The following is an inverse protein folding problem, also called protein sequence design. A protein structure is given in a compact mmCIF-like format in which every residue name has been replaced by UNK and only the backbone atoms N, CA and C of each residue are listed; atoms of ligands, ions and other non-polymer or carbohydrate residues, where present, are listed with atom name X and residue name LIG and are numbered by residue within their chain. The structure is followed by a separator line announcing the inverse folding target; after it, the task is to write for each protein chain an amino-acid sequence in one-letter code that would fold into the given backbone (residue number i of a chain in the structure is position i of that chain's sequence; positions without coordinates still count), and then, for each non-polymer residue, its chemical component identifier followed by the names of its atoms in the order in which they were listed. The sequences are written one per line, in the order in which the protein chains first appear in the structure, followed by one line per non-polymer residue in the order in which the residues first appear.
data_IF_361520231857
#
_entry.id   IF_361520231857
#
_cell.length_a   1.000
_cell.length_b   1.000
_cell.length_c   1.000
_cell.angle_alpha   90.00
_cell.angle_beta   90.00
_cell.angle_gamma   90.00
#
_symmetry.space_group_name_H-M   'P 1'
#
loop_
_entity.id
_entity.type
_entity.pdbx_description
1 polymer ?
#
# COMPACT_ATOMS: atom_id res chain seq x y z
N UNK A 1 46.31 12.58 -26.61
CA UNK A 1 46.49 11.38 -26.98
C UNK A 1 45.37 11.03 -25.70
N UNK A 2 45.67 10.49 -24.57
CA UNK A 2 44.95 9.92 -23.71
C UNK A 2 43.31 10.06 -23.60
N UNK A 3 42.85 11.31 -24.29
CA UNK A 3 41.07 11.22 -24.17
C UNK A 3 40.59 10.19 -25.06
N UNK A 4 41.07 9.95 -26.83
CA UNK A 4 40.73 9.39 -27.73
C UNK A 4 40.78 8.41 -27.17
N UNK A 5 41.60 7.45 -26.80
CA UNK A 5 41.96 5.66 -26.39
C UNK A 5 40.85 5.55 -25.22
N UNK A 6 40.81 6.55 -24.28
CA UNK A 6 39.96 6.29 -22.93
C UNK A 6 38.06 6.11 -23.79
N UNK A 7 37.89 7.13 -25.18
CA UNK A 7 36.30 6.88 -25.66
C UNK A 7 36.03 5.77 -26.47
N UNK A 8 37.62 5.61 -26.75
CA UNK A 8 37.32 4.35 -28.10
C UNK A 8 37.47 2.85 -27.23
N UNK A 9 37.79 2.68 -26.33
CA UNK A 9 37.77 1.26 -24.87
C UNK A 9 36.46 1.64 -24.41
N UNK A 10 36.04 3.04 -24.19
CA UNK A 10 34.60 3.08 -23.43
C UNK A 10 33.85 2.27 -24.31
N UNK A 11 33.80 2.54 -25.61
CA UNK A 11 32.71 2.02 -26.94
C UNK A 11 32.90 0.46 -27.16
N UNK A 12 33.89 0.39 -27.20
CA UNK A 12 34.45 -1.57 -27.03
C UNK A 12 33.72 -2.02 -26.42
N UNK A 13 33.87 -1.33 -25.05
CA UNK A 13 32.99 -2.04 -23.67
C UNK A 13 31.42 -2.41 -23.78
N UNK A 14 30.99 -1.03 -24.79
CA UNK A 14 29.56 -1.14 -25.04
C UNK A 14 28.75 -2.21 -26.06
N UNK A 15 29.80 -2.45 -26.82
CA UNK A 15 29.77 -3.97 -27.70
C UNK A 15 30.04 -5.14 -27.18
N UNK A 16 30.84 -5.10 -25.55
CA UNK A 16 31.16 -6.34 -25.34
C UNK A 16 32.49 -6.98 -25.40
N UNK A 17 33.29 -6.13 -26.01
CA UNK A 17 34.68 -6.47 -26.25
C UNK A 17 35.51 -6.34 -25.05
N UNK A 18 36.36 -7.63 -24.73
CA UNK A 18 37.57 -7.60 -23.69
C UNK A 18 38.07 -6.58 -23.29
N UNK A 19 37.94 -5.78 -22.25
CA UNK A 19 39.61 -4.90 -21.92
C UNK A 19 40.52 -5.74 -21.86
N UNK A 20 41.59 -4.80 -22.88
CA UNK A 20 43.05 -5.20 -22.67
C UNK A 20 43.71 -4.62 -21.15
N UNK A 21 44.42 -5.03 -20.45
CA UNK A 21 45.18 -4.27 -19.77
C UNK A 21 44.79 -4.37 -17.93
N UNK A 22 45.77 -4.60 -17.17
CA UNK A 22 45.66 -5.14 -16.05
C UNK A 22 44.90 -4.31 -15.38
N UNK A 23 45.60 -2.60 -15.17
CA UNK A 23 45.39 -1.73 -14.68
C UNK A 23 44.09 -1.20 -15.04
N UNK A 24 43.75 -1.03 -16.08
CA UNK A 24 42.50 -0.89 -16.81
C UNK A 24 41.11 -1.84 -16.42
N UNK A 25 41.45 -2.69 -15.92
CA UNK A 25 40.67 -4.04 -15.46
C UNK A 25 40.40 -3.58 -13.82
N UNK A 26 41.65 -3.06 -13.09
CA UNK A 26 41.28 -2.92 -11.91
C UNK A 26 40.61 -1.70 -11.51
N UNK A 27 40.87 -0.74 -12.61
CA UNK A 27 40.38 0.86 -12.23
C UNK A 27 38.61 0.71 -13.15
N UNK A 28 38.55 0.03 -13.38
CA UNK A 28 36.74 -0.34 -13.94
C UNK A 28 36.23 -1.40 -13.11
N UNK A 29 36.92 -2.59 -12.07
CA UNK A 29 36.47 -3.04 -11.27
C UNK A 29 35.97 -2.10 -9.72
N UNK A 30 36.83 -1.15 -9.57
CA UNK A 30 36.51 -0.06 -8.40
C UNK A 30 35.76 0.73 -9.04
N UNK A 31 35.33 1.34 -10.27
CA UNK A 31 34.51 1.76 -11.16
C UNK A 31 32.84 1.50 -10.38
N UNK A 32 32.47 0.01 -10.84
CA UNK A 32 31.24 -0.57 -10.66
C UNK A 32 31.04 -0.96 -8.79
N UNK A 33 32.45 -1.10 -8.47
CA UNK A 33 32.71 -0.90 -6.97
C UNK A 33 31.58 0.01 -6.50
N UNK A 34 32.18 1.43 -7.20
CA UNK A 34 31.82 2.74 -6.30
C UNK A 34 30.60 3.08 -6.96
N UNK A 35 30.10 2.52 -8.29
CA UNK A 35 28.40 2.63 -8.38
C UNK A 35 27.31 2.03 -7.85
N UNK A 36 28.27 0.44 -7.58
CA UNK A 36 27.34 -0.31 -6.35
C UNK A 36 26.23 0.37 -5.16
N UNK A 37 27.95 1.10 -4.59
CA UNK A 37 27.80 1.89 -3.46
C UNK A 37 27.14 3.12 -3.49
N UNK A 38 27.53 3.74 -4.42
CA UNK A 38 26.42 4.68 -4.54
C UNK A 38 24.96 4.93 -4.90
N UNK A 39 24.73 3.61 -5.48
CA UNK A 39 22.90 2.91 -5.88
C UNK A 39 22.61 2.14 -4.55
N UNK A 40 23.54 2.03 -3.80
CA UNK A 40 22.81 0.84 -2.51
C UNK A 40 21.86 1.39 -1.85
N UNK A 41 22.32 2.79 -1.02
CA UNK A 41 21.51 3.75 0.19
C UNK A 41 20.21 3.87 -0.54
N UNK A 42 20.03 4.08 -2.33
CA UNK A 42 18.89 5.00 -2.74
C UNK A 42 17.88 3.11 -2.94
N UNK A 43 18.75 1.79 -3.51
CA UNK A 43 17.96 0.53 -3.32
C UNK A 43 17.41 0.09 -2.02
N UNK A 44 18.18 0.51 -1.39
CA UNK A 44 17.80 -0.29 0.18
C UNK A 44 16.76 0.77 0.66
N UNK A 45 16.45 2.12 0.36
CA UNK A 45 15.35 3.24 0.42
C UNK A 45 13.90 2.59 -0.26
N UNK A 46 14.15 2.24 -1.08
CA UNK A 46 12.98 1.92 -1.87
C UNK A 46 12.69 0.73 -2.14
N UNK A 47 13.46 -0.17 -1.79
CA UNK A 47 13.34 -2.04 -1.26
C UNK A 47 12.91 -2.05 -0.14
N UNK A 48 12.68 -1.71 0.90
CA UNK A 48 13.20 -1.80 2.61
C UNK A 48 11.85 -1.96 2.96
N UNK A 49 10.66 -0.93 2.46
CA UNK A 49 8.87 -1.30 2.64
C UNK A 49 8.79 -2.60 2.40
N UNK A 50 9.33 -3.43 0.92
CA UNK A 50 8.85 -4.23 0.54
C UNK A 50 9.21 -5.66 1.23
N UNK A 51 10.33 -5.54 1.78
CA UNK A 51 11.50 -6.77 2.72
C UNK A 51 10.48 -6.64 4.32
N UNK A 52 10.09 -5.48 4.70
CA UNK A 52 9.92 -5.02 5.83
C UNK A 52 8.27 -5.44 5.93
N UNK A 53 7.91 -5.51 4.73
CA UNK A 53 6.03 -5.56 4.61
C UNK A 53 5.65 -7.15 6.01
N UNK A 54 4.81 -7.16 6.79
CA UNK A 54 4.65 -7.93 7.50
C UNK A 54 4.04 -9.28 6.67
N UNK A 55 4.63 -10.15 7.17
CA UNK A 55 3.65 -11.59 6.25
C UNK A 55 2.57 -11.36 7.01
N UNK A 56 1.50 -11.70 5.60
CA UNK A 56 0.25 -11.43 5.46
C UNK A 56 0.01 -12.68 7.18
N UNK A 57 -1.00 -11.99 7.79
CA UNK A 57 -1.24 -13.00 8.91
C UNK A 57 -2.10 -14.11 8.32
N UNK A 58 -1.74 -15.33 8.65
CA UNK A 58 -2.68 -16.46 8.53
C UNK A 58 -3.70 -16.44 9.35
N UNK A 59 -4.82 -15.99 8.75
CA UNK A 59 -5.99 -16.22 9.76
C UNK A 59 -6.99 -16.95 9.72
N UNK A 60 -5.98 -17.95 10.70
CA UNK A 60 -6.49 -18.79 11.22
C UNK A 60 -7.74 -19.46 11.98
N UNK A 61 -8.77 -19.14 11.42
CA UNK A 61 -10.02 -19.39 12.76
C UNK A 61 -9.82 -20.42 14.06
N UNK A 62 -10.17 -19.29 14.96
CA UNK A 62 -9.59 -19.93 16.76
C UNK A 62 -11.15 -21.27 16.80
N UNK A 63 -11.33 -21.98 17.82
CA UNK A 63 -12.33 -22.34 18.75
C UNK A 63 -12.98 -21.34 18.76
N UNK A 64 -14.32 -21.55 18.60
CA UNK A 64 -16.00 -21.16 18.95
C UNK A 64 -16.25 -20.00 17.56
N UNK A 65 -16.27 -18.96 18.72
CA UNK A 65 -16.53 -17.59 17.54
C UNK A 65 -15.67 -16.89 17.11
N UNK A 66 -14.35 -17.37 17.29
CA UNK A 66 -13.35 -16.28 16.71
C UNK A 66 -12.88 -16.38 15.32
N UNK A 67 -13.12 -15.66 14.54
CA UNK A 67 -13.11 -15.63 12.95
C UNK A 67 -11.60 -14.56 13.18
N UNK A 68 -11.07 -14.69 12.18
CA UNK A 68 -9.73 -14.08 11.77
C UNK A 68 -8.46 -13.63 12.55
N UNK A 69 -8.57 -15.24 13.64
CA UNK A 69 -7.83 -14.50 14.77
C UNK A 69 -8.30 -13.56 16.32
N UNK A 70 -10.04 -13.53 16.10
CA UNK A 70 -10.09 -12.39 16.66
C UNK A 70 -11.78 -12.25 17.34
N UNK A 71 -11.86 -12.59 18.31
CA UNK A 71 -12.99 -12.62 19.13
C UNK A 71 -14.43 -12.12 19.17
N UNK A 72 -15.50 -11.90 18.94
CA UNK A 72 -16.95 -11.18 18.31
C UNK A 72 -16.75 -10.36 19.26
N UNK A 73 -16.60 -10.27 20.26
CA UNK A 73 -16.80 -8.75 20.62
C UNK A 73 -15.33 -7.65 20.27
N UNK A 74 -14.47 -8.18 20.15
CA UNK A 74 -13.43 -7.05 19.14
C UNK A 74 -13.36 -6.48 17.69
N UNK A 75 -14.12 -8.21 17.14
CA UNK A 75 -14.68 -7.59 16.01
C UNK A 75 -15.75 -6.70 15.80
N UNK A 76 -16.73 -6.61 16.62
CA UNK A 76 -17.54 -5.40 16.90
C UNK A 76 -17.14 -4.50 16.83
N UNK A 77 -16.45 -4.30 18.07
CA UNK A 77 -16.08 -2.94 18.47
C UNK A 77 -15.19 -1.74 17.42
N UNK A 78 -14.22 -3.01 16.57
CA UNK A 78 -13.35 -2.66 15.66
C UNK A 78 -14.41 -1.71 14.79
N UNK A 79 -15.74 -2.78 13.97
CA UNK A 79 -16.48 -2.05 12.99
C UNK A 79 -17.48 -1.12 13.53
N UNK A 80 -17.42 -1.10 14.78
CA UNK A 80 -18.47 0.54 15.20
C UNK A 80 -17.67 1.36 15.33
N UNK A 81 -16.08 1.17 15.78
CA UNK A 81 -15.69 2.44 14.87
C UNK A 81 -15.30 3.25 13.77
N UNK A 82 -15.06 2.13 12.66
CA UNK A 82 -15.22 1.90 11.67
C UNK A 82 -16.07 2.74 10.74
N UNK A 83 -17.47 2.10 11.55
CA UNK A 83 -18.64 2.68 11.10
C UNK A 83 -19.52 3.83 11.74
N UNK A 84 -18.17 4.14 12.82
CA UNK A 84 -18.44 5.81 13.63
C UNK A 84 -17.94 7.31 12.14
N UNK A 85 -16.09 6.70 11.74
CA UNK A 85 -15.90 7.83 10.66
C UNK A 85 -16.68 7.83 9.31
N UNK A 86 -17.67 7.07 9.44
CA UNK A 86 -18.55 7.10 8.22
C UNK A 86 -19.38 8.42 7.06
N UNK A 87 -20.24 8.60 8.84
CA UNK A 87 -20.84 9.63 8.21
C UNK A 87 -20.27 11.45 7.88
N UNK A 88 -19.32 11.61 8.35
CA UNK A 88 -18.40 12.41 8.05
C UNK A 88 -17.71 12.31 6.98
N UNK A 89 -17.03 11.14 6.57
CA UNK A 89 -16.21 10.96 5.57
C UNK A 89 -17.38 11.33 4.19
N UNK A 90 -18.42 10.86 4.36
CA UNK A 90 -19.81 11.37 3.26
C UNK A 90 -20.01 12.62 2.88
N UNK A 91 -20.21 12.86 4.29
CA UNK A 91 -20.05 14.51 4.10
C UNK A 91 -19.17 15.58 3.45
N UNK A 92 -17.86 15.17 4.12
CA UNK A 92 -17.15 15.66 3.17
C UNK A 92 -16.42 15.44 1.56
N UNK A 93 -17.03 14.15 1.44
CA UNK A 93 -16.79 14.00 -0.10
C UNK A 93 -18.22 14.89 -0.60
N UNK A 94 -19.46 14.76 -0.34
CA UNK A 94 -20.47 15.62 -0.45
C UNK A 94 -20.04 17.44 -0.67
N UNK A 95 -18.99 17.96 0.62
CA UNK A 95 -18.62 19.17 0.42
C UNK A 95 -17.78 19.58 -0.24
N UNK A 96 -16.52 18.30 -0.89
CA UNK A 96 -15.48 18.93 -1.47
C UNK A 96 -15.49 18.82 -3.10
N UNK A 97 -16.81 17.95 -3.28
CA UNK A 97 -17.09 17.29 -4.56
C UNK A 97 -18.54 17.62 -4.92
N UNK A 98 -19.48 18.86 -5.00
CA UNK A 98 -20.86 18.57 -5.00
C UNK A 98 -21.33 18.58 -7.07
N UNK A 99 -22.23 17.92 -6.67
CA UNK A 99 -22.48 17.43 -7.92
C UNK A 99 -21.87 16.27 -9.07
N UNK A 100 -20.57 16.10 -8.56
CA UNK A 100 -19.49 15.05 -8.65
C UNK A 100 -19.92 13.42 -8.04
N UNK A 101 -20.71 12.98 -8.10
CA UNK A 101 -21.13 11.53 -7.13
C UNK A 101 -19.71 10.66 -7.34
N UNK A 102 -18.97 10.82 -8.45
CA UNK A 102 -17.83 10.08 -8.44
C UNK A 102 -16.45 10.26 -7.52
N UNK A 103 -16.73 11.66 -7.80
CA UNK A 103 -15.34 12.02 -6.94
C UNK A 103 -15.59 11.82 -5.77
N UNK A 104 -16.78 12.44 -4.93
CA UNK A 104 -17.07 12.19 -3.81
C UNK A 104 -17.04 10.69 -2.82
N UNK A 105 -17.34 9.16 -4.01
CA UNK A 105 -17.14 8.06 -4.02
C UNK A 105 -15.59 7.68 -3.96
N UNK A 106 -14.78 7.94 -4.85
CA UNK A 106 -13.39 8.34 -4.47
C UNK A 106 -12.46 8.33 -3.34
N UNK A 107 -13.00 9.85 -2.81
CA UNK A 107 -12.90 10.50 -1.71
C UNK A 107 -12.95 9.76 -0.68
N UNK A 108 -14.50 9.14 -0.31
CA UNK A 108 -15.03 8.36 0.61
C UNK A 108 -13.60 6.97 0.57
N UNK A 109 -13.60 6.30 -0.50
CA UNK A 109 -12.65 5.32 -0.47
C UNK A 109 -11.30 5.72 -0.10
N UNK A 110 -10.93 6.60 -0.39
CA UNK A 110 -9.79 7.34 0.27
C UNK A 110 -9.68 7.38 1.51
N UNK A 111 -10.47 8.38 2.36
CA UNK A 111 -10.51 8.17 3.89
C UNK A 111 -10.94 6.97 4.34
N UNK A 112 -11.54 6.00 3.79
CA UNK A 112 -11.70 4.74 4.62
C UNK A 112 -10.49 4.12 4.47
N UNK A 113 -9.51 4.11 3.07
CA UNK A 113 -8.41 3.28 3.76
C UNK A 113 -7.06 4.03 4.77
N UNK A 114 -7.53 5.76 5.03
CA UNK A 114 -6.93 5.96 5.91
C UNK A 114 -7.56 5.81 7.26
N UNK A 115 -8.35 5.40 7.47
CA UNK A 115 -9.66 5.20 8.48
C UNK A 115 -8.84 3.87 9.01
N UNK A 116 -8.90 2.85 8.34
CA UNK A 116 -8.56 1.41 8.02
C UNK A 116 -7.07 1.19 8.73
N UNK A 117 -5.77 2.12 8.09
CA UNK A 117 -4.95 1.96 8.71
C UNK A 117 -4.09 2.71 9.79
N UNK A 118 -4.86 3.53 10.54
CA UNK A 118 -4.89 4.61 11.86
C UNK A 118 -5.66 2.82 12.73
N UNK A 119 -6.75 2.71 12.41
CA UNK A 119 -7.60 1.68 13.30
C UNK A 119 -6.65 0.36 13.34
N UNK A 120 -6.04 -0.32 12.02
CA UNK A 120 -5.60 -1.47 12.37
C UNK A 120 -4.23 -0.58 13.41
N UNK A 121 -3.10 0.24 13.23
CA UNK A 121 -2.18 0.60 14.38
C UNK A 121 -2.70 0.82 15.31
N UNK A 122 -3.71 1.78 15.88
CA UNK A 122 -4.04 1.97 17.41
C UNK A 122 -4.26 0.35 17.80
N UNK A 123 -4.94 -0.76 17.03
CA UNK A 123 -5.36 -1.75 17.52
C UNK A 123 -4.16 -2.83 17.40
N UNK A 124 -3.05 -2.80 16.84
CA UNK A 124 -2.23 -3.40 16.51
C UNK A 124 -2.56 -4.65 15.77
N UNK A 125 -3.21 -4.36 14.91
CA UNK A 125 -4.10 -5.51 13.94
C UNK A 125 -3.49 -5.58 12.51
N UNK A 126 -3.87 -6.70 11.95
CA UNK A 126 -3.60 -7.10 10.39
C UNK A 126 -4.27 -5.53 9.49
N UNK A 127 -4.05 -4.88 8.33
CA UNK A 127 -5.02 -3.99 8.22
C UNK A 127 -5.92 -5.08 7.23
N UNK A 128 -5.68 -6.35 7.08
CA UNK A 128 -6.26 -7.14 6.41
C UNK A 128 -7.22 -7.64 7.25
N UNK A 129 -7.17 -7.57 8.67
CA UNK A 129 -8.42 -8.49 9.40
C UNK A 129 -9.36 -6.64 9.68
N UNK A 130 -8.88 -5.50 9.41
CA UNK A 130 -9.88 -5.06 9.88
C UNK A 130 -10.50 -4.64 8.57
N UNK A 131 -10.28 -4.72 7.59
CA UNK A 131 -11.14 -4.87 5.81
C UNK A 131 -11.96 -5.97 6.37
N UNK A 132 -11.78 -7.83 6.72
CA UNK A 132 -12.85 -8.61 6.50
C UNK A 132 -13.49 -7.88 7.88
N UNK A 133 -13.55 -7.29 9.01
CA UNK A 133 -14.12 -6.93 10.12
C UNK A 133 -15.48 -5.81 9.05
N UNK A 134 -14.65 -5.22 8.46
CA UNK A 134 -15.86 -4.61 7.76
C UNK A 134 -17.07 -4.70 6.84
N UNK A 135 -16.30 -6.29 5.80
CA UNK A 135 -17.09 -6.74 5.11
C UNK A 135 -18.10 -7.40 5.81
N UNK A 136 -17.31 -8.56 7.04
CA UNK A 136 -18.49 -8.93 7.68
C UNK A 136 -19.49 -8.21 8.70
N UNK A 137 -19.12 -6.74 8.80
CA UNK A 137 -20.13 -6.05 9.71
C UNK A 137 -21.13 -5.77 8.94
N UNK A 138 -20.81 -5.13 7.41
CA UNK A 138 -21.72 -4.81 6.63
C UNK A 138 -22.45 -6.06 6.13
N UNK A 139 -21.81 -7.56 5.55
CA UNK A 139 -22.81 -8.52 5.31
C UNK A 139 -23.95 -8.89 6.75
N UNK A 140 -23.15 -8.79 7.93
CA UNK A 140 -23.94 -9.43 9.05
C UNK A 140 -24.97 -8.13 9.58
N UNK A 141 -24.93 -6.38 9.21
CA UNK A 141 -25.60 -5.76 9.11
C UNK A 141 -25.36 -5.50 10.94
N UNK A 142 -24.41 -5.41 11.14
CA UNK A 142 -24.17 -5.31 12.51
C UNK A 142 -24.14 -3.54 12.95
N UNK A 143 -25.09 -3.21 14.20
CA UNK A 143 -25.42 -1.65 14.25
C UNK A 143 -24.12 -0.74 14.11
N UNK A 144 -23.95 0.13 13.70
CA UNK A 144 -23.35 1.68 13.65
C UNK A 144 -23.47 2.41 14.95
N UNK A 145 -22.46 3.36 14.69
CA UNK A 145 -22.77 3.98 16.40
C UNK A 145 -24.49 5.04 16.38
N UNK A 146 -24.88 4.95 15.29
CA UNK A 146 -26.34 5.50 15.69
C UNK A 146 -28.05 4.33 15.44
N UNK A 147 -27.00 3.28 15.71
CA UNK A 147 -27.78 1.74 15.91
C UNK A 147 -28.49 1.73 14.68
N UNK A 148 -27.83 1.98 13.32
CA UNK A 148 -28.51 1.48 12.39
C UNK A 148 -27.46 0.91 11.13
N UNK A 149 -27.14 -0.33 10.46
CA UNK A 149 -26.00 -0.77 10.05
C UNK A 149 -25.72 0.32 8.51
N UNK A 150 -24.73 -0.05 8.62
CA UNK A 150 -23.78 0.39 7.50
C UNK A 150 -24.57 0.33 5.81
N UNK A 151 -24.68 1.10 5.16
CA UNK A 151 -25.71 1.49 3.77
C UNK A 151 -24.29 0.95 2.79
N UNK A 152 -24.07 -0.42 2.42
CA UNK A 152 -23.18 -0.55 1.49
C UNK A 152 -23.35 0.07 0.17
N UNK A 153 -24.36 0.73 -0.38
CA UNK A 153 -24.18 1.24 -1.68
C UNK A 153 -23.12 2.17 -2.32
N UNK A 154 -22.72 1.29 -2.98
CA UNK A 154 -21.67 2.35 -4.21
C UNK A 154 -22.42 2.67 -4.87
N UNK A 155 -22.04 3.86 -5.84
CA UNK A 155 -22.31 4.42 -6.77
C UNK A 155 -21.91 3.44 -7.90
N UNK A 156 -22.81 3.43 -9.25
CA UNK A 156 -22.56 1.96 -10.16
C UNK A 156 -21.28 3.23 -11.05
N UNK A 157 -20.50 2.64 -11.96
CA UNK A 157 -19.36 2.98 -12.45
C UNK A 157 -20.71 3.22 -14.08
N UNK A 158 -20.16 5.02 -13.95
CA UNK A 158 -20.68 5.98 -14.91
C UNK A 158 -19.84 5.92 -15.97
N UNK A 159 -19.11 5.31 -16.96
CA UNK A 159 -18.20 5.74 -17.68
C UNK A 159 -18.51 6.84 -18.73
N UNK A 160 -17.67 8.55 -18.48
CA UNK A 160 -18.46 9.32 -18.84
C UNK A 160 -18.70 8.99 -20.36
N UNK A 161 -20.18 9.08 -20.98
CA UNK A 161 -20.32 9.05 -22.27
C UNK A 161 -19.46 9.90 -22.93
N UNK A 162 -18.89 9.27 -23.96
CA UNK A 162 -17.64 10.15 -24.66
C UNK A 162 -18.75 11.23 -25.93
#
# INVERSE_FOLDING_TARGET
MERAEVLEQARRWALGEPIEGRRLRTAWLLLQLASLVAVAPWALRTLSPITRAPKPAVLVDGPGDARYGMPLALRREVFKELAAAEPQNRQSGAAGFPGQPWSQEDHRAAFERDVMRDVAARRKLNLTQVYLVLDEGIRAKWPGPDGQPLIATTIPLDPRRK
#
